data_IF_622783797142
#
_entry.id   IF_622783797142
#
_cell.length_a   1.000
_cell.length_b   1.000
_cell.length_c   1.000
_cell.angle_alpha   90.00
_cell.angle_beta   90.00
_cell.angle_gamma   90.00
#
_symmetry.space_group_name_H-M   'P 1'
#
loop_
_entity.id
_entity.type
_entity.pdbx_description
1 polymer ?
#
# COMPACT_ATOMS: atom_id res chain seq x y z
N UNK A 1 48.82 17.16 15.29
CA UNK A 1 47.67 17.26 16.71
C UNK A 1 46.48 16.44 16.23
N UNK A 2 46.04 15.41 15.75
CA UNK A 2 44.94 14.52 15.65
C UNK A 2 44.02 14.67 16.87
N UNK A 3 42.71 15.33 15.78
CA UNK A 3 41.52 15.31 16.74
C UNK A 3 40.63 14.09 16.62
N UNK A 4 40.37 13.72 17.56
CA UNK A 4 39.21 12.37 17.60
C UNK A 4 38.01 13.10 17.48
N UNK A 5 37.49 13.15 16.66
CA UNK A 5 36.08 13.09 16.75
C UNK A 5 35.31 12.37 15.52
N UNK A 6 34.64 11.76 15.61
CA UNK A 6 33.17 10.92 15.35
C UNK A 6 32.90 9.46 15.33
N UNK A 7 33.48 8.86 16.45
CA UNK A 7 33.62 7.40 17.00
C UNK A 7 32.01 7.40 17.73
N UNK A 8 31.57 8.71 18.12
CA UNK A 8 30.57 8.43 19.25
C UNK A 8 28.78 8.60 18.83
N UNK A 9 28.88 9.40 17.42
CA UNK A 9 27.79 9.36 17.01
C UNK A 9 27.21 8.11 16.23
N UNK A 10 27.78 7.36 15.65
CA UNK A 10 27.87 6.28 14.72
C UNK A 10 27.27 5.34 15.63
N UNK A 11 27.48 4.49 16.98
CA UNK A 11 27.05 3.51 17.76
C UNK A 11 25.58 3.33 17.96
N UNK A 12 24.93 5.07 18.47
CA UNK A 12 23.46 5.01 18.86
C UNK A 12 22.47 4.66 17.36
N UNK A 13 23.11 5.01 15.88
CA UNK A 13 22.39 4.55 14.76
C UNK A 13 22.24 3.20 14.68
N UNK A 14 23.74 2.52 14.42
CA UNK A 14 24.26 1.43 14.29
C UNK A 14 23.24 -0.07 15.32
N UNK A 15 22.94 0.78 16.82
CA UNK A 15 22.22 -0.14 17.82
C UNK A 15 20.61 -0.15 17.26
N UNK A 16 20.01 1.33 17.08
CA UNK A 16 18.98 1.12 16.32
C UNK A 16 18.75 0.39 15.43
N UNK A 17 19.31 0.46 13.87
CA UNK A 17 19.43 -0.54 12.67
C UNK A 17 19.72 -1.87 13.13
N UNK A 18 20.29 -2.43 14.16
CA UNK A 18 20.15 -4.11 14.46
C UNK A 18 18.86 -4.29 15.48
N UNK A 19 18.34 -3.28 16.19
CA UNK A 19 16.53 -3.68 16.97
C UNK A 19 15.82 -3.93 15.54
N UNK A 20 16.15 -2.84 14.71
CA UNK A 20 14.97 -3.03 13.72
C UNK A 20 15.18 -4.00 12.49
N UNK A 21 16.07 -4.68 12.60
CA UNK A 21 16.57 -5.73 12.12
C UNK A 21 16.30 -6.96 12.81
N UNK A 22 16.51 -7.13 13.99
CA UNK A 22 15.76 -8.22 14.65
C UNK A 22 14.27 -8.01 14.71
N UNK A 23 13.77 -7.02 15.09
CA UNK A 23 12.45 -6.51 14.83
C UNK A 23 11.86 -7.06 13.46
N UNK A 24 12.08 -6.83 12.82
CA UNK A 24 11.82 -7.24 10.55
C UNK A 24 12.04 -9.01 10.52
N UNK A 25 13.02 -9.57 11.09
CA UNK A 25 12.97 -10.87 11.38
C UNK A 25 12.17 -11.81 12.08
N UNK A 26 11.79 -11.47 13.11
CA UNK A 26 10.80 -11.52 14.28
C UNK A 26 9.74 -11.36 13.48
N UNK A 27 9.05 -10.54 12.88
CA UNK A 27 8.06 -10.38 12.66
C UNK A 27 7.81 -11.12 11.08
N UNK A 28 9.00 -11.46 10.22
CA UNK A 28 8.96 -12.23 9.27
C UNK A 28 8.33 -13.74 9.41
N UNK A 29 9.05 -14.27 10.90
CA UNK A 29 9.28 -15.67 10.85
C UNK A 29 7.10 -15.27 11.70
N UNK A 30 6.92 -14.63 12.49
CA UNK A 30 5.48 -14.72 12.71
C UNK A 30 4.64 -14.38 11.60
N UNK A 31 4.80 -13.77 10.76
CA UNK A 31 3.39 -14.00 9.46
C UNK A 31 3.61 -15.22 8.80
N UNK A 32 4.85 -15.78 8.78
CA UNK A 32 4.82 -16.84 8.02
C UNK A 32 4.15 -18.50 9.03
N UNK A 33 4.06 -18.00 10.33
CA UNK A 33 3.21 -18.73 11.02
C UNK A 33 1.78 -18.12 11.29
N UNK A 34 1.72 -17.17 10.87
CA UNK A 34 0.05 -16.90 10.64
C UNK A 34 -0.54 -17.13 9.47
N UNK A 35 0.23 -16.76 8.74
CA UNK A 35 -0.02 -17.40 7.40
C UNK A 35 -0.62 -19.10 6.80
N UNK A 36 0.12 -19.91 7.74
CA UNK A 36 -0.41 -21.11 7.71
C UNK A 36 -1.34 -21.59 8.10
N UNK A 37 -1.89 -20.77 9.63
CA UNK A 37 -3.71 -21.25 10.03
C UNK A 37 -4.52 -20.23 8.86
N UNK A 38 -4.20 -19.32 8.80
CA UNK A 38 -5.52 -18.85 7.78
C UNK A 38 -5.26 -19.50 6.41
N UNK A 39 -4.15 -20.21 5.85
CA UNK A 39 -4.51 -20.78 4.36
C UNK A 39 -5.07 -22.24 5.03
N UNK A 40 -4.86 -22.80 5.61
CA UNK A 40 -5.88 -23.71 6.36
C UNK A 40 -7.74 -23.58 6.37
N UNK A 41 -7.59 -22.29 7.08
CA UNK A 41 -8.70 -22.09 7.47
C UNK A 41 -9.52 -20.96 5.94
N UNK A 42 -8.66 -20.88 5.45
CA UNK A 42 -9.62 -20.29 3.91
C UNK A 42 -9.85 -21.46 2.78
N UNK A 43 -8.62 -22.76 2.75
CA UNK A 43 -9.28 -24.02 1.84
C UNK A 43 -10.25 -24.88 2.80
N UNK A 44 -10.35 -24.86 3.95
CA UNK A 44 -11.66 -25.63 4.65
C UNK A 44 -12.88 -24.88 4.27
N UNK A 45 -12.92 -23.45 4.29
CA UNK A 45 -13.78 -22.75 3.33
C UNK A 45 -14.40 -22.66 1.85
N UNK A 46 -13.30 -22.64 1.31
CA UNK A 46 -13.34 -23.05 -0.27
C UNK A 46 -14.17 -24.30 -0.08
N UNK A 47 -13.72 -25.33 0.39
CA UNK A 47 -14.41 -26.93 0.84
C UNK A 47 -16.20 -26.73 0.91
N UNK A 48 -16.07 -26.39 1.77
CA UNK A 48 -17.35 -25.96 2.82
C UNK A 48 -18.62 -25.41 1.32
N UNK A 49 -17.64 -24.19 0.56
CA UNK A 49 -18.46 -23.60 -0.37
C UNK A 49 -18.74 -24.29 -1.24
N UNK A 50 -18.07 -25.14 -2.10
CA UNK A 50 -18.27 -26.06 -2.88
C UNK A 50 -18.99 -27.60 -2.50
N UNK A 51 -19.30 -27.71 -1.27
CA UNK A 51 -20.44 -28.64 -1.17
C UNK A 51 -21.44 -28.21 -1.13
N UNK A 52 -21.71 -27.03 -0.55
CA UNK A 52 -22.81 -26.11 -0.76
C UNK A 52 -23.37 -25.26 -2.23
N UNK A 53 -22.40 -25.35 -3.25
CA UNK A 53 -22.40 -25.27 -4.70
C UNK A 53 -24.21 -25.07 -4.95
N UNK A 54 -24.99 -26.30 -5.03
CA UNK A 54 -26.35 -26.41 -5.00
C UNK A 54 -26.86 -25.86 -4.08
N UNK A 55 -27.13 -24.69 -3.59
CA UNK A 55 -27.44 -24.51 -2.15
C UNK A 55 -29.20 -24.39 -2.39
N UNK A 56 -30.26 -25.14 -2.18
CA UNK A 56 -31.63 -25.10 -2.48
C UNK A 56 -31.96 -24.36 -1.69
N UNK A 57 -31.32 -24.87 -0.11
CA UNK A 57 -32.54 -24.18 1.18
C UNK A 57 -32.17 -22.86 1.23
N UNK A 58 -32.89 -22.12 1.97
CA UNK A 58 -32.65 -20.81 2.74
C UNK A 58 -31.92 -20.60 3.97
N UNK A 59 -31.42 -22.14 4.06
CA UNK A 59 -30.92 -22.49 5.45
C UNK A 59 -29.07 -22.65 4.55
N UNK A 60 -28.97 -23.17 3.79
CA UNK A 60 -28.05 -23.81 2.78
C UNK A 60 -27.55 -22.56 2.48
N UNK A 61 -28.11 -21.20 1.80
CA UNK A 61 -27.82 -19.82 1.38
C UNK A 61 -26.89 -19.13 2.68
N UNK A 62 -27.93 -19.15 3.87
CA UNK A 62 -27.53 -18.83 5.23
C UNK A 62 -26.01 -19.19 5.27
N UNK A 63 -25.84 -20.50 5.28
CA UNK A 63 -24.28 -20.93 5.49
C UNK A 63 -23.11 -20.49 4.42
N UNK A 64 -23.55 -20.08 3.31
CA UNK A 64 -23.14 -20.04 2.24
C UNK A 64 -22.64 -18.36 2.93
N UNK A 65 -23.11 -17.79 2.99
CA UNK A 65 -23.34 -16.01 3.14
C UNK A 65 -22.08 -16.16 4.44
N UNK A 66 -22.10 -17.14 5.56
CA UNK A 66 -21.16 -16.94 6.74
C UNK A 66 -19.59 -17.41 6.14
N UNK A 67 -19.80 -18.16 5.04
CA UNK A 67 -18.47 -18.53 4.46
C UNK A 67 -17.81 -17.49 4.06
N UNK A 68 -18.59 -16.70 3.30
CA UNK A 68 -17.91 -15.28 2.48
C UNK A 68 -17.56 -14.40 3.27
N UNK A 69 -18.28 -14.58 4.98
CA UNK A 69 -17.63 -13.51 5.67
C UNK A 69 -16.38 -14.12 6.12
N UNK A 70 -16.23 -15.09 6.41
CA UNK A 70 -14.89 -15.56 7.00
C UNK A 70 -14.02 -15.53 5.78
N UNK A 71 -14.37 -15.78 4.48
CA UNK A 71 -13.18 -15.60 3.68
C UNK A 71 -12.47 -14.06 3.22
N UNK A 72 -13.54 -13.40 3.65
CA UNK A 72 -13.28 -11.88 3.78
C UNK A 72 -12.44 -11.42 4.61
N UNK A 73 -12.40 -11.92 6.07
CA UNK A 73 -11.74 -11.78 7.29
C UNK A 73 -10.37 -12.25 7.22
N UNK A 74 -10.21 -13.35 6.74
CA UNK A 74 -8.61 -13.88 6.60
C UNK A 74 -7.78 -13.42 5.43
N UNK A 75 -8.81 -12.96 4.48
CA UNK A 75 -8.27 -11.67 3.43
C UNK A 75 -7.80 -10.53 3.68
N UNK A 76 -8.71 -9.93 4.69
CA UNK A 76 -8.51 -8.56 5.79
C UNK A 76 -6.82 -9.08 6.41
N UNK A 77 -6.43 -10.51 7.27
CA UNK A 77 -5.87 -10.39 7.84
C UNK A 77 -4.36 -10.50 7.29
N UNK A 78 -5.00 -11.64 6.02
CA UNK A 78 -3.78 -11.44 5.30
C UNK A 78 -3.25 -10.43 5.01
N UNK A 79 -3.69 -9.15 4.26
CA UNK A 79 -3.28 -7.75 4.05
C UNK A 79 -2.76 -7.33 5.23
N UNK A 80 -4.03 -7.02 6.13
CA UNK A 80 -2.78 -6.46 7.85
C UNK A 80 -1.26 -6.87 7.71
N UNK A 81 -1.59 -8.01 8.14
CA UNK A 81 -0.14 -9.00 7.82
C UNK A 81 1.00 -8.33 6.77
N UNK A 82 0.89 -9.00 5.38
CA UNK A 82 1.42 -7.99 4.63
C UNK A 82 1.86 -6.78 4.28
N UNK A 83 0.89 -5.64 4.83
CA UNK A 83 1.64 -4.40 5.57
C UNK A 83 2.24 -4.49 6.56
N UNK A 84 1.94 -4.91 7.83
CA UNK A 84 2.75 -4.85 9.02
C UNK A 84 4.23 -5.81 8.61
N UNK A 85 4.71 -6.30 7.65
CA UNK A 85 5.61 -6.78 7.29
C UNK A 85 6.50 -6.35 6.49
N UNK A 86 5.68 -4.84 5.54
CA UNK A 86 6.12 -4.19 5.03
C UNK A 86 7.04 -3.09 5.42
N UNK A 87 6.04 -3.05 6.79
CA UNK A 87 6.35 -1.68 7.80
C UNK A 87 7.80 -1.98 8.54
N UNK A 88 8.16 -3.22 9.00
CA UNK A 88 8.95 -4.08 9.87
C UNK A 88 10.31 -3.86 8.80
N UNK A 89 10.11 -3.98 7.49
CA UNK A 89 11.56 -3.74 6.86
C UNK A 89 11.88 -2.55 6.62
N UNK A 90 13.05 -2.53 6.79
CA UNK A 90 14.20 -1.02 6.65
C UNK A 90 14.62 -1.76 4.83
N UNK A 91 13.72 -1.30 4.19
CA UNK A 91 14.68 -1.45 2.56
C UNK A 91 15.64 -0.48 2.90
N UNK A 92 16.72 -1.29 2.30
CA UNK A 92 18.04 -0.01 1.88
C UNK A 92 17.22 0.07 0.53
N UNK A 93 17.20 1.91 0.01
CA UNK A 93 16.66 1.97 -0.91
C UNK A 93 17.42 1.34 -1.83
N UNK A 94 17.38 0.89 -2.99
CA UNK A 94 17.74 0.60 -4.12
C UNK A 94 17.71 2.16 -5.06
N UNK A 95 18.53 3.17 -4.96
CA UNK A 95 19.07 4.75 -5.92
C UNK A 95 19.31 4.39 -6.67
N UNK A 96 18.51 4.32 -8.16
CA UNK A 96 18.89 3.98 -9.22
C UNK A 96 18.73 5.93 -10.19
N UNK A 97 19.24 5.84 -11.56
CA UNK A 97 18.94 7.22 -11.87
C UNK A 97 17.72 6.55 -12.88
N UNK A 98 16.50 7.30 -12.69
CA UNK A 98 15.16 7.26 -13.58
C UNK A 98 14.45 8.28 -13.80
N UNK A 99 13.23 8.04 -14.27
CA UNK A 99 12.74 8.89 -14.92
C UNK A 99 11.06 8.62 -14.17
N UNK A 100 10.60 9.69 -13.17
CA UNK A 100 9.44 9.86 -12.21
C UNK A 100 8.10 9.70 -13.07
N UNK A 101 8.13 9.86 -14.23
CA UNK A 101 6.86 10.07 -15.24
C UNK A 101 6.89 8.55 -15.45
N UNK A 102 7.90 7.90 -15.52
CA UNK A 102 7.62 6.35 -16.71
C UNK A 102 6.69 5.92 -15.36
N UNK A 103 7.16 5.79 -14.08
CA UNK A 103 6.66 5.31 -12.88
C UNK A 103 5.10 5.99 -12.48
N UNK A 104 5.06 7.18 -12.79
CA UNK A 104 3.56 7.31 -12.81
C UNK A 104 3.29 7.06 -13.72
N UNK A 105 3.08 7.00 -15.15
CA UNK A 105 2.11 6.49 -16.22
C UNK A 105 2.02 5.06 -15.87
N UNK A 106 3.08 4.02 -15.67
CA UNK A 106 2.97 2.76 -15.27
C UNK A 106 1.79 2.46 -13.89
N UNK A 107 1.54 3.20 -12.92
CA UNK A 107 0.71 3.46 -12.54
C UNK A 107 -0.59 3.55 -12.56
N UNK A 108 -0.72 4.54 -13.32
CA UNK A 108 -2.38 5.65 -13.85
C UNK A 108 -2.64 4.66 -15.16
N UNK A 109 -2.14 3.69 -15.69
CA UNK A 109 -2.30 2.95 -16.88
C UNK A 109 -2.84 1.58 -15.86
N UNK A 110 -1.94 0.87 -14.57
CA UNK A 110 -2.68 -0.37 -13.85
C UNK A 110 -4.44 0.19 -13.67
N UNK A 111 -4.28 1.34 -12.92
CA UNK A 111 -5.53 1.55 -12.56
C UNK A 111 -6.49 2.10 -13.49
N UNK A 112 -6.47 1.83 -14.57
CA UNK A 112 -6.67 3.07 -16.20
C UNK A 112 -8.70 1.92 -15.91
N UNK A 113 -8.51 0.58 -16.03
CA UNK A 113 -9.59 -0.40 -16.13
C UNK A 113 -10.51 -0.06 -14.30
N UNK A 114 -9.94 0.21 -13.61
CA UNK A 114 -10.65 0.20 -12.22
C UNK A 114 -11.25 1.99 -12.07
N UNK A 115 -10.43 3.31 -12.51
CA UNK A 115 -10.85 4.31 -12.36
C UNK A 115 -11.76 4.42 -13.45
N UNK A 116 -12.17 3.26 -14.65
CA UNK A 116 -13.09 3.90 -15.93
C UNK A 116 -14.70 3.18 -15.25
N UNK A 117 -14.17 1.99 -14.66
CA UNK A 117 -15.60 1.08 -13.95
C UNK A 117 -16.04 2.01 -12.52
N UNK A 118 -15.02 2.59 -11.67
CA UNK A 118 -15.67 3.56 -11.01
C UNK A 118 -15.62 4.91 -11.39
N UNK A 119 -16.59 5.22 -12.03
CA UNK A 119 -16.39 6.50 -13.27
C UNK A 119 -15.13 8.01 -12.98
N UNK A 120 -14.28 7.51 -12.88
CA UNK A 120 -13.18 8.35 -11.94
C UNK A 120 -12.49 8.75 -13.93
N UNK A 121 -12.43 9.59 -14.37
CA UNK A 121 -11.56 10.59 -15.36
C UNK A 121 -10.26 10.94 -14.62
N UNK A 122 -9.21 10.12 -15.15
CA UNK A 122 -7.73 10.25 -15.06
C UNK A 122 -6.91 11.30 -15.97
N UNK A 123 -6.30 12.18 -15.29
CA UNK A 123 -6.29 13.20 -16.15
C UNK A 123 -4.17 13.70 -15.65
N UNK A 124 -3.92 13.60 -17.33
CA UNK A 124 -2.20 13.56 -16.47
C UNK A 124 -1.55 14.98 -17.35
N UNK A 125 -1.20 15.71 -16.57
CA UNK A 125 -0.53 16.99 -17.21
C UNK A 125 1.26 16.83 -16.17
N UNK A 126 1.82 15.82 -17.16
CA UNK A 126 3.36 15.23 -17.16
C UNK A 126 4.48 15.85 -18.23
N UNK A 127 5.13 17.26 -16.65
CA UNK A 127 6.24 17.76 -17.98
C UNK A 127 7.50 16.78 -18.41
N UNK A 128 7.55 16.78 -19.42
CA UNK A 128 8.18 15.92 -20.90
C UNK A 128 9.69 15.87 -20.47
N UNK A 129 9.95 17.52 -19.81
CA UNK A 129 11.29 17.66 -19.68
C UNK A 129 11.87 17.57 -17.96
N UNK A 130 11.74 16.65 -17.60
CA UNK A 130 11.85 16.47 -15.94
C UNK A 130 13.53 15.78 -16.41
N UNK A 131 14.46 16.02 -15.39
CA UNK A 131 15.74 15.66 -15.35
C UNK A 131 15.42 14.38 -15.01
N UNK A 132 16.37 13.56 -15.28
CA UNK A 132 16.59 12.17 -14.52
C UNK A 132 17.14 12.16 -12.76
N UNK A 133 16.55 11.25 -12.48
CA UNK A 133 16.81 11.41 -10.37
C UNK A 133 17.31 10.07 -10.02
N UNK A 134 17.74 10.60 -8.75
CA UNK A 134 18.35 8.83 -8.02
C UNK A 134 16.55 8.61 -7.76
N UNK A 135 16.26 7.38 -7.90
CA UNK A 135 14.74 6.59 -7.39
C UNK A 135 15.23 5.27 -6.86
N UNK A 136 14.36 4.91 -6.01
CA UNK A 136 13.83 3.35 -5.87
C UNK A 136 12.63 2.99 -6.55
N UNK A 137 12.20 2.74 -7.89
CA UNK A 137 11.16 2.68 -8.64
C UNK A 137 10.45 1.73 -8.14
N UNK A 138 10.73 1.14 -7.57
CA UNK A 138 9.80 -0.28 -6.85
C UNK A 138 8.80 0.12 -5.35
N UNK A 139 9.75 0.60 -5.17
CA UNK A 139 9.48 1.54 -3.57
C UNK A 139 8.45 2.86 -4.05
N UNK A 140 8.41 3.59 -4.84
CA UNK A 140 8.26 4.73 -5.41
C UNK A 140 6.63 4.21 -6.16
N UNK A 141 6.87 3.02 -6.93
CA UNK A 141 5.71 2.98 -7.14
C UNK A 141 4.68 2.35 -6.38
N UNK A 142 5.11 1.62 -5.12
CA UNK A 142 4.12 1.12 -4.53
C UNK A 142 3.49 1.86 -3.56
N UNK A 143 4.50 3.55 -3.35
CA UNK A 143 3.75 4.36 -2.46
C UNK A 143 2.53 5.19 -3.88
N UNK A 144 3.09 5.28 -4.75
CA UNK A 144 2.02 5.78 -6.09
C UNK A 144 0.74 4.86 -5.93
N UNK A 145 1.10 4.01 -6.08
CA UNK A 145 -0.13 2.40 -6.08
C UNK A 145 -1.21 2.66 -4.59
N UNK A 146 -0.33 3.24 -3.79
CA UNK A 146 -1.21 3.28 -2.38
C UNK A 146 -2.33 4.78 -2.58
N UNK A 147 -1.32 5.92 -3.13
CA UNK A 147 -2.29 7.09 -3.38
C UNK A 147 -3.11 6.82 -4.50
N UNK A 148 -3.04 6.30 -5.69
CA UNK A 148 -3.83 6.45 -6.31
C UNK A 148 -4.78 5.33 -6.18
N UNK A 149 -4.94 4.38 -5.69
CA UNK A 149 -5.93 3.46 -4.84
C UNK A 149 -6.80 3.86 -3.77
N UNK A 150 -6.31 4.97 -2.95
CA UNK A 150 -7.02 5.68 -2.25
C UNK A 150 -7.60 7.19 -2.85
N UNK A 151 -6.89 7.86 -4.09
CA UNK A 151 -7.94 8.55 -4.15
C UNK A 151 -9.58 8.12 -5.28
N UNK A 152 -8.96 6.87 -5.61
CA UNK A 152 -9.93 6.21 -6.39
C UNK A 152 -11.08 5.77 -5.49
N UNK A 153 -10.73 5.32 -4.26
CA UNK A 153 -11.77 4.65 -3.39
C UNK A 153 -12.53 5.66 -2.36
N UNK A 154 -11.91 6.98 -2.58
CA UNK A 154 -12.59 7.81 -2.18
C UNK A 154 -13.59 8.91 -2.87
N UNK A 155 -13.87 8.39 -4.40
CA UNK A 155 -14.72 8.81 -5.34
C UNK A 155 -16.08 7.78 -5.61
N UNK A 156 -16.53 7.33 -4.79
CA UNK A 156 -17.17 6.10 -4.96
C UNK A 156 -18.39 6.68 -6.26
N UNK A 157 -18.55 7.93 -6.45
CA UNK A 157 -19.29 8.05 -7.18
C UNK A 157 -19.19 9.00 -8.05
N UNK A 158 -17.59 8.34 -8.80
CA UNK A 158 -17.13 9.31 -9.89
C UNK A 158 -16.20 10.33 -9.46
N UNK A 159 -15.50 10.79 -10.31
CA UNK A 159 -14.54 12.53 -9.97
C UNK A 159 -13.53 12.20 -10.87
N UNK A 160 -12.52 13.00 -10.72
CA UNK A 160 -11.18 13.09 -11.46
C UNK A 160 -10.42 13.34 -10.57
N UNK A 161 -9.19 12.61 -10.83
CA UNK A 161 -7.79 12.03 -10.59
C UNK A 161 -7.12 12.91 -11.32
N UNK A 162 -6.31 13.85 -10.97
CA UNK A 162 -5.49 14.69 -11.84
C UNK A 162 -3.84 14.55 -10.93
N UNK A 163 -3.13 14.08 -12.08
CA UNK A 163 -1.48 13.46 -11.39
C UNK A 163 -0.82 14.43 -12.62
N UNK A 164 -0.02 16.12 -11.22
CA UNK A 164 0.95 16.76 -12.23
C UNK A 164 2.05 16.36 -11.74
N UNK A 165 3.16 16.49 -12.53
CA UNK A 165 4.64 16.31 -12.26
C UNK A 165 5.42 17.65 -12.79
N UNK A 166 6.40 18.20 -11.98
CA UNK A 166 6.56 19.74 -12.10
C UNK A 166 8.16 19.85 -11.08
N UNK A 167 8.98 21.00 -12.33
CA UNK A 167 10.47 20.86 -11.75
C UNK A 167 10.56 21.71 -10.44
N UNK A 168 10.91 21.83 -9.47
CA UNK A 168 11.04 23.00 -8.59
C UNK A 168 12.13 23.51 -8.82
N UNK A 169 12.30 24.63 -7.39
CA UNK A 169 14.12 24.85 -7.30
C UNK A 169 14.82 24.36 -7.01
N UNK A 170 14.53 22.84 -6.47
CA UNK A 170 15.55 22.02 -5.36
C UNK A 170 15.38 20.46 -5.66
N UNK A 171 13.67 20.64 -6.09
CA UNK A 171 12.86 19.45 -6.44
C UNK A 171 12.49 18.59 -7.65
N UNK A 172 11.97 17.55 -7.94
CA UNK A 172 10.90 17.25 -8.69
C UNK A 172 9.63 17.11 -7.56
N UNK A 173 8.46 17.67 -7.68
CA UNK A 173 7.01 17.64 -7.51
C UNK A 173 6.44 16.57 -8.28
N UNK A 174 5.72 15.68 -7.64
CA UNK A 174 4.53 14.85 -8.05
C UNK A 174 3.18 15.44 -6.91
N UNK A 175 2.36 15.71 -8.35
CA UNK A 175 1.30 16.24 -7.60
C UNK A 175 0.12 15.34 -7.71
N UNK A 176 -0.99 14.76 -6.76
CA UNK A 176 -2.09 13.86 -6.96
C UNK A 176 -2.96 13.99 -6.47
N UNK A 177 -4.36 14.86 -7.26
CA UNK A 177 -5.48 15.61 -7.15
C UNK A 177 -6.77 14.98 -7.28
N UNK A 178 -7.01 14.81 -6.49
CA UNK A 178 -8.39 13.69 -6.33
C UNK A 178 -9.67 15.06 -6.50
N UNK A 179 -11.08 14.69 -6.53
CA UNK A 179 -12.34 15.08 -5.98
C UNK A 179 -13.20 14.28 -5.43
N UNK A 180 -12.73 13.41 -4.57
CA UNK A 180 -13.12 12.72 -3.73
C UNK A 180 -13.63 13.49 -2.09
N UNK A 181 -14.01 12.73 -1.05
CA UNK A 181 -14.64 13.35 -0.63
C UNK A 181 -13.82 14.01 1.28
N UNK A 182 -12.98 14.17 0.56
CA UNK A 182 -11.41 14.66 0.99
C UNK A 182 -11.20 13.82 2.46
N UNK A 183 -10.96 14.57 3.60
CA UNK A 183 -10.57 14.42 4.90
C UNK A 183 -10.50 14.92 5.92
N UNK A 184 -11.20 14.39 6.85
CA UNK A 184 -11.15 15.08 8.03
C UNK A 184 -9.85 15.95 8.68
N UNK A 185 -9.63 16.81 9.83
CA UNK A 185 -8.75 17.30 9.98
C UNK A 185 -7.77 16.55 10.69
N UNK A 186 -8.53 15.76 11.50
CA UNK A 186 -8.08 14.24 12.53
C UNK A 186 -7.46 13.29 11.26
N UNK A 187 -8.16 13.17 10.66
CA UNK A 187 -7.31 11.93 9.65
C UNK A 187 -6.08 12.43 8.92
N UNK A 188 -5.95 14.12 8.37
CA UNK A 188 -4.88 14.34 7.60
C UNK A 188 -4.05 14.40 8.37
N UNK A 189 -4.24 14.61 9.84
CA UNK A 189 -2.98 14.99 11.21
C UNK A 189 -2.27 13.34 11.30
N UNK A 190 -3.20 12.13 11.18
CA UNK A 190 -3.00 11.00 11.35
C UNK A 190 -2.51 10.20 10.00
N UNK A 191 -2.84 10.62 8.87
CA UNK A 191 -2.72 9.31 7.49
C UNK A 191 -1.41 8.97 7.56
N UNK A 192 -0.39 9.14 8.08
CA UNK A 192 1.41 8.63 8.37
C UNK A 192 1.20 8.00 9.29
N UNK A 193 0.16 8.02 10.26
CA UNK A 193 0.34 7.10 11.33
C UNK A 193 0.60 5.43 10.54
N UNK A 194 1.04 4.34 11.44
CA UNK A 194 1.09 3.02 11.05
C UNK A 194 -0.34 2.80 11.39
N UNK A 195 -0.75 1.63 10.37
CA UNK A 195 -1.97 1.50 10.16
C UNK A 195 -3.50 2.12 11.02
N UNK A 196 -2.86 3.35 10.49
CA UNK A 196 -4.02 4.44 10.35
C UNK A 196 -4.89 4.07 9.30
N UNK A 197 -6.71 3.95 10.01
CA UNK A 197 -7.70 3.63 8.81
C UNK A 197 -8.88 4.03 9.37
N UNK A 198 -9.46 5.18 7.91
CA UNK A 198 -10.56 5.44 8.66
C UNK A 198 -12.16 4.86 7.78
N UNK A 199 -11.69 3.51 7.11
CA UNK A 199 -12.11 2.71 6.24
C UNK A 199 -12.74 1.57 7.36
N UNK A 200 -14.06 1.03 7.12
CA UNK A 200 -15.00 0.20 7.99
C UNK A 200 -14.69 -0.63 7.26
N UNK A 201 -14.05 -2.16 7.38
CA UNK A 201 -13.47 -3.09 6.44
C UNK A 201 -15.26 -4.10 6.69
#
# INVERSE_FOLDING_TARGET
MNTPQDSNSQQPLQNLQAKYHELAELAGSLAHEIKNPLSVIRMNMDLLAEDLAEAETPRERRVLGKIDVVHTQCTRLENLLNDFLKFTRLQELNLLAGNLNEVVERVLDLFGIQAAESQVEVRRYLDPDLPTILIDAETLEAAIVNLVKNAIESMPQGGTLTATTRLTKNAIALDLIDTGCGMAERTALNMFDAFYTTKNG
#
